data_IF_448055910624
#
_entry.id   IF_448055910624
#
_cell.length_a   1.000
_cell.length_b   1.000
_cell.length_c   1.000
_cell.angle_alpha   90.00
_cell.angle_beta   90.00
_cell.angle_gamma   90.00
#
_symmetry.space_group_name_H-M   'P 1'
#
loop_
_entity.id
_entity.type
_entity.pdbx_description
1 polymer ?
#
# COMPACT_ATOMS: atom_id res chain seq x y z
N UNK A 1 -21.54 -17.93 -2.49
CA UNK A 1 -21.00 -18.87 -3.87
C UNK A 1 -19.79 -19.20 -3.47
N UNK A 2 -18.72 -19.97 -4.72
CA UNK A 2 -17.62 -20.13 -4.67
C UNK A 2 -16.67 -19.05 -4.32
N UNK A 3 -16.01 -18.79 -3.58
CA UNK A 3 -14.68 -17.83 -3.08
C UNK A 3 -13.88 -18.05 -4.40
N UNK A 4 -13.66 -16.90 -5.30
CA UNK A 4 -12.92 -15.82 -6.08
C UNK A 4 -11.46 -15.15 -5.91
N UNK A 5 -10.62 -15.56 -6.16
CA UNK A 5 -9.18 -14.93 -6.29
C UNK A 5 -8.72 -14.05 -7.08
N UNK A 6 -8.33 -12.93 -6.95
CA UNK A 6 -7.45 -11.67 -7.52
C UNK A 6 -5.75 -11.57 -7.18
N UNK A 7 -4.95 -12.41 -8.07
CA UNK A 7 -3.83 -12.30 -7.19
C UNK A 7 -2.74 -11.79 -8.26
N UNK A 8 -2.29 -10.39 -8.27
CA UNK A 8 -1.27 -9.86 -9.21
C UNK A 8 0.00 -10.06 -9.08
N UNK A 9 0.35 -10.51 -10.42
CA UNK A 9 1.69 -11.14 -9.96
C UNK A 9 3.01 -9.87 -9.94
N UNK A 10 3.14 -10.10 -8.53
CA UNK A 10 4.09 -8.83 -7.49
C UNK A 10 4.61 -10.02 -6.51
N UNK A 11 5.74 -10.30 -6.64
CA UNK A 11 6.65 -11.49 -5.48
C UNK A 11 6.85 -10.31 -4.11
N UNK A 12 7.27 -11.30 -3.41
CA UNK A 12 7.28 -10.65 -1.78
C UNK A 12 8.92 -9.76 -1.54
N UNK A 13 9.46 -9.00 -1.18
CA UNK A 13 9.99 -8.35 -0.68
C UNK A 13 10.57 -7.80 0.31
N UNK A 14 11.76 -7.66 1.15
CA UNK A 14 11.45 -7.65 2.17
C UNK A 14 12.56 -6.07 1.82
N UNK A 15 11.77 -5.37 3.58
CA UNK A 15 12.89 -3.92 3.16
C UNK A 15 13.98 -4.28 4.07
N UNK A 16 14.97 -3.11 4.30
CA UNK A 16 15.67 -2.80 4.74
C UNK A 16 15.38 -2.30 6.27
N UNK A 17 16.52 -2.77 7.00
CA UNK A 17 16.58 -2.82 8.25
C UNK A 17 17.01 -1.58 9.07
N UNK A 18 16.83 -1.01 8.36
CA UNK A 18 18.14 0.41 9.22
C UNK A 18 17.27 2.12 8.84
N UNK A 19 17.45 2.98 9.08
CA UNK A 19 17.24 4.23 9.05
C UNK A 19 15.30 4.31 8.47
N UNK A 20 15.04 4.07 10.11
CA UNK A 20 13.71 4.23 10.53
C UNK A 20 12.97 3.15 9.78
N UNK A 21 13.59 2.30 8.75
CA UNK A 21 12.37 0.90 7.92
C UNK A 21 12.25 1.68 6.48
N UNK A 22 12.12 0.90 5.61
CA UNK A 22 11.88 1.50 4.44
C UNK A 22 10.65 0.28 3.45
N UNK A 23 9.57 0.51 4.42
CA UNK A 23 8.34 -0.03 4.24
C UNK A 23 7.35 0.48 3.17
N UNK A 24 7.55 2.14 3.03
CA UNK A 24 6.95 2.54 1.84
C UNK A 24 7.57 2.29 0.65
N UNK A 25 9.18 2.67 0.47
CA UNK A 25 9.48 2.62 -0.53
C UNK A 25 9.84 1.02 -1.04
N UNK A 26 10.09 -0.26 -0.31
CA UNK A 26 9.85 -1.11 -0.44
C UNK A 26 8.49 -1.99 -1.14
N UNK A 27 7.01 -0.88 -0.89
CA UNK A 27 6.03 -0.98 -1.24
C UNK A 27 5.73 -0.44 -2.78
N UNK A 28 6.71 0.87 -3.40
CA UNK A 28 6.55 1.44 -4.01
C UNK A 28 7.45 0.16 -5.30
N UNK A 29 8.78 0.02 -4.85
CA UNK A 29 9.68 -0.78 -5.35
C UNK A 29 8.95 -2.21 -6.05
N UNK A 30 8.59 -2.52 -5.15
CA UNK A 30 7.08 -3.99 -5.55
C UNK A 30 6.63 -3.75 -6.62
N UNK A 31 5.43 -2.47 -6.42
CA UNK A 31 4.50 -1.96 -6.98
C UNK A 31 5.31 -1.51 -8.74
N UNK A 32 5.99 -0.80 -8.46
CA UNK A 32 7.09 -0.25 -9.78
C UNK A 32 7.62 -0.96 -10.78
N UNK A 33 8.45 -2.10 -10.30
CA UNK A 33 9.00 -3.73 -10.95
C UNK A 33 7.61 -4.25 -11.54
N UNK A 34 6.35 -4.75 -11.54
CA UNK A 34 5.34 -5.01 -12.11
C UNK A 34 4.32 -4.32 -13.30
N UNK A 35 5.20 -2.89 -13.02
CA UNK A 35 4.84 -2.17 -14.32
C UNK A 35 6.40 -2.22 -15.36
N UNK A 36 7.36 -2.77 -14.85
CA UNK A 36 8.54 -2.55 -15.73
C UNK A 36 9.79 -1.38 -14.82
N UNK A 37 9.29 -0.57 -14.59
CA UNK A 37 10.09 0.42 -13.91
C UNK A 37 11.25 -0.10 -12.78
N UNK A 38 12.41 -0.39 -13.03
CA UNK A 38 13.58 -0.97 -12.02
C UNK A 38 13.90 -0.04 -11.13
N UNK A 39 13.56 0.17 -10.10
CA UNK A 39 14.14 1.03 -9.16
C UNK A 39 14.57 0.72 -7.60
N UNK A 40 15.18 1.02 -6.83
CA UNK A 40 15.82 0.63 -5.00
C UNK A 40 14.96 1.62 -4.26
N UNK A 41 15.11 0.61 -3.48
CA UNK A 41 14.11 1.35 -2.10
C UNK A 41 15.10 2.68 -1.97
N UNK A 42 16.73 2.85 -1.97
CA UNK A 42 17.23 4.02 -1.45
C UNK A 42 17.45 4.95 -2.87
N UNK A 43 16.48 4.63 -4.08
CA UNK A 43 16.51 5.54 -5.22
C UNK A 43 14.64 6.60 -4.75
N UNK A 44 14.13 5.98 -4.27
CA UNK A 44 12.88 6.16 -3.91
C UNK A 44 13.16 6.85 -2.73
N UNK A 45 13.80 6.60 -1.57
CA UNK A 45 14.09 7.14 -0.55
C UNK A 45 14.80 8.61 -1.02
N UNK A 46 15.21 8.86 -2.25
CA UNK A 46 16.73 10.00 -2.27
C UNK A 46 15.20 10.39 -3.07
N UNK A 47 14.78 10.32 -3.55
CA UNK A 47 13.98 11.32 -4.41
C UNK A 47 13.16 11.68 -3.47
N UNK A 48 12.43 10.78 -2.35
CA UNK A 48 11.19 11.81 -1.12
C UNK A 48 12.40 12.30 -0.14
N UNK A 49 13.72 12.17 -0.33
CA UNK A 49 14.30 13.18 0.72
C UNK A 49 13.98 12.44 2.10
N UNK A 50 13.90 11.41 2.25
CA UNK A 50 13.59 10.69 4.08
C UNK A 50 13.11 9.58 3.89
N UNK A 51 12.22 9.04 4.62
CA UNK A 51 11.56 7.98 4.89
C UNK A 51 10.28 8.33 4.24
N UNK A 52 9.77 7.47 3.26
CA UNK A 52 8.35 7.42 2.97
C UNK A 52 7.37 6.89 3.52
N UNK A 53 6.34 8.03 3.78
CA UNK A 53 5.51 7.74 4.61
C UNK A 53 4.13 8.75 3.97
N UNK A 54 2.82 7.77 4.55
CA UNK A 54 1.58 8.29 3.48
C UNK A 54 0.97 9.65 3.81
N UNK A 55 1.46 10.29 4.90
CA UNK A 55 0.92 11.50 4.98
C UNK A 55 2.25 12.30 5.84
N UNK A 56 2.49 13.78 5.80
CA UNK A 56 3.43 14.29 6.39
C UNK A 56 3.09 13.94 7.96
N UNK A 57 4.04 13.97 8.43
CA UNK A 57 4.12 13.94 10.06
C UNK A 57 4.09 15.32 10.82
N UNK A 58 5.04 15.72 10.45
CA UNK A 58 4.68 17.43 10.95
C UNK A 58 4.20 18.84 10.35
N UNK A 59 3.81 19.45 10.70
CA UNK A 59 4.13 20.56 9.88
C UNK A 59 5.03 21.32 9.19
N UNK A 60 6.41 20.69 9.39
CA UNK A 60 7.54 21.22 9.29
C UNK A 60 8.22 19.95 8.11
N UNK A 61 7.26 19.06 7.97
CA UNK A 61 7.50 17.98 6.77
C UNK A 61 6.93 18.70 6.07
N UNK A 62 8.07 18.86 5.33
CA UNK A 62 8.30 19.28 3.71
C UNK A 62 8.01 18.27 2.16
N UNK A 63 8.05 17.23 3.07
CA UNK A 63 7.87 15.33 1.99
C UNK A 63 7.03 15.85 1.55
N UNK A 64 5.58 15.65 0.49
CA UNK A 64 5.20 15.15 -0.32
C UNK A 64 4.95 13.87 -0.97
N UNK A 65 4.31 12.85 -0.49
CA UNK A 65 4.22 11.27 -1.07
C UNK A 65 4.00 11.24 -2.60
N UNK A 66 2.92 11.93 -2.53
CA UNK A 66 2.48 12.30 -4.03
C UNK A 66 3.73 12.65 -5.34
N UNK A 67 4.43 13.64 -4.61
CA UNK A 67 5.01 14.46 -5.47
C UNK A 67 6.50 13.14 -5.76
N UNK A 68 6.54 12.66 -4.68
CA UNK A 68 7.81 11.18 -5.09
C UNK A 68 7.23 10.57 -6.58
N UNK A 69 5.80 10.29 -5.73
CA UNK A 69 5.04 9.06 -6.99
C UNK A 69 5.57 9.87 -8.40
N UNK A 70 4.98 10.90 -8.39
CA UNK A 70 5.14 11.89 -9.52
C UNK A 70 6.56 11.79 -10.78
N UNK A 71 7.89 12.18 -9.52
CA UNK A 71 9.37 12.15 -9.91
C UNK A 71 9.58 11.14 -10.02
N UNK A 72 9.33 9.94 -9.90
CA UNK A 72 9.40 8.51 -9.98
C UNK A 72 8.67 8.24 -11.70
N UNK A 73 7.73 9.00 -12.07
CA UNK A 73 6.82 8.86 -13.39
C UNK A 73 6.25 7.70 -13.20
N UNK A 74 5.16 7.50 -12.02
CA UNK A 74 4.12 6.28 -11.47
C UNK A 74 2.83 7.29 -12.11
N UNK A 75 1.71 6.81 -12.79
CA UNK A 75 0.50 7.11 -12.45
C UNK A 75 -0.65 6.32 -11.60
N UNK A 76 -0.96 6.87 -10.83
CA UNK A 76 -1.49 7.03 -9.04
C UNK A 76 -3.28 6.97 -9.46
N UNK A 77 -3.78 6.63 -8.47
CA UNK A 77 -5.04 7.10 -7.95
C UNK A 77 -4.76 7.42 -6.89
N UNK A 78 -5.35 8.52 -6.02
CA UNK A 78 -5.28 8.74 -4.42
C UNK A 78 -6.29 8.48 -3.99
N UNK A 79 -6.89 7.77 -2.74
CA UNK A 79 -7.98 7.64 -1.96
C UNK A 79 -8.33 9.12 -1.41
N UNK A 80 -9.83 9.54 -2.36
CA UNK A 80 -10.26 10.65 -1.94
C UNK A 80 -10.85 11.05 -0.42
N UNK A 81 -10.17 11.06 0.68
CA UNK A 81 -10.52 11.07 1.93
C UNK A 81 -11.08 12.15 2.63
N UNK A 82 -11.08 13.73 1.43
CA UNK A 82 -11.34 14.67 1.57
C UNK A 82 -12.92 15.03 1.58
N UNK A 83 -13.01 14.23 1.15
CA UNK A 83 -14.69 14.50 0.09
C UNK A 83 -16.06 13.36 0.32
N UNK A 84 -14.91 12.00 0.91
CA UNK A 84 -15.97 10.91 1.67
C UNK A 84 -16.07 11.26 2.79
N UNK A 85 -17.72 10.95 3.15
CA UNK A 85 -18.70 10.90 3.65
C UNK A 85 -18.34 9.77 5.10
N UNK A 86 -18.01 9.91 6.41
CA UNK A 86 -17.46 9.55 7.22
C UNK A 86 -18.82 8.57 7.63
N UNK A 87 -18.69 7.42 8.70
CA UNK A 87 -17.69 6.36 8.28
C UNK A 87 -16.75 6.12 7.05
N UNK A 88 -15.56 6.42 7.12
CA UNK A 88 -14.44 5.99 5.62
C UNK A 88 -14.38 4.77 5.30
N UNK A 89 -14.03 3.95 6.32
CA UNK A 89 -13.72 2.29 6.18
C UNK A 89 -14.49 1.67 5.35
N UNK A 90 -16.01 1.69 5.06
CA UNK A 90 -16.31 0.78 4.08
C UNK A 90 -16.14 1.40 3.02
N UNK A 91 -15.76 2.53 2.70
CA UNK A 91 -16.05 2.71 1.45
C UNK A 91 -14.42 2.63 0.16
N UNK A 92 -13.56 2.98 1.46
CA UNK A 92 -11.88 3.02 1.68
C UNK A 92 -11.57 1.40 0.73
N UNK A 93 -12.21 0.51 1.39
CA UNK A 93 -12.38 -1.06 1.48
C UNK A 93 -13.01 -1.51 0.18
N UNK A 94 -13.81 -0.88 -0.32
CA UNK A 94 -14.21 -0.78 -1.82
C UNK A 94 -13.56 -0.39 -2.52
N UNK A 95 -13.07 0.58 -2.21
CA UNK A 95 -11.95 1.66 -3.62
C UNK A 95 -10.96 0.60 -3.56
N UNK A 96 -10.00 0.07 -2.73
CA UNK A 96 -8.57 -0.76 -2.18
C UNK A 96 -9.44 -1.63 -3.71
N UNK A 97 -10.70 -2.62 -3.00
CA UNK A 97 -11.37 -4.34 -3.88
C UNK A 97 -11.16 -3.39 -5.47
N UNK A 98 -11.54 -2.75 -5.76
CA UNK A 98 -12.02 -1.74 -6.94
C UNK A 98 -10.81 -1.80 -8.12
N UNK A 99 -9.50 -1.17 -6.81
CA UNK A 99 -8.27 -0.71 -7.72
C UNK A 99 -7.99 -2.64 -7.99
N UNK A 100 -7.75 -3.20 -6.86
CA UNK A 100 -7.19 -4.42 -7.26
C UNK A 100 -7.63 -5.40 -8.51
N UNK A 101 -8.90 -5.46 -8.43
CA UNK A 101 -9.92 -6.19 -9.46
C UNK A 101 -9.25 -5.77 -10.68
N UNK A 102 -8.86 -4.39 -10.82
CA UNK A 102 -8.88 -3.53 -12.31
C UNK A 102 -6.75 -3.97 -12.60
N UNK A 103 -6.20 -5.22 -12.00
CA UNK A 103 -4.81 -5.14 -11.84
C UNK A 103 -3.88 -3.86 -11.01
N UNK A 104 -4.66 -3.28 -10.35
CA UNK A 104 -3.81 -1.81 -9.73
C UNK A 104 -3.64 -2.00 -8.07
N UNK A 105 -2.55 -2.96 -7.78
CA UNK A 105 -1.74 -2.84 -6.31
C UNK A 105 -2.40 -1.35 -5.48
N UNK A 106 -1.98 -1.56 -4.06
CA UNK A 106 -2.73 -0.12 -3.43
C UNK A 106 -1.32 -0.30 -2.35
N UNK A 107 -0.77 0.93 -2.01
CA UNK A 107 -0.12 1.00 -0.76
C UNK A 107 -1.02 1.58 -0.08
N UNK A 108 -0.82 1.32 1.42
CA UNK A 108 -1.61 1.35 2.40
C UNK A 108 -1.30 1.24 3.74
N UNK A 109 -1.62 2.07 4.40
CA UNK A 109 -1.10 1.78 6.41
C UNK A 109 -1.86 0.70 6.81
N UNK A 110 -1.16 -0.06 7.95
CA UNK A 110 -1.79 -1.06 8.84
C UNK A 110 -1.31 -0.80 10.56
N UNK A 111 -1.20 -1.10 11.36
CA UNK A 111 -1.10 -1.22 12.71
C UNK A 111 -0.50 -2.69 13.50
N UNK A 112 0.60 -2.51 13.17
CA UNK A 112 0.98 -3.92 14.09
C UNK A 112 0.93 -3.69 15.86
N UNK A 113 0.01 -5.46 15.41
CA UNK A 113 -0.08 -5.19 17.29
C UNK A 113 0.94 -5.39 18.18
N UNK A 114 1.99 -5.16 18.07
CA UNK A 114 3.15 -5.42 19.00
C UNK A 114 4.10 -3.94 18.83
N UNK A 115 3.72 -2.57 18.35
CA UNK A 115 4.25 -1.78 18.44
C UNK A 115 2.95 -0.76 19.21
N UNK A 116 3.90 -0.19 20.01
CA UNK A 116 3.32 1.16 21.25
C UNK A 116 2.87 1.94 20.77
N UNK A 117 2.40 2.14 18.97
CA UNK A 117 2.19 3.29 18.40
C UNK A 117 0.47 3.46 18.42
N UNK A 118 -0.04 4.87 18.47
CA UNK A 118 -1.51 4.70 18.44
C UNK A 118 -1.94 5.10 16.74
N UNK A 119 -0.45 5.04 16.03
CA UNK A 119 -0.90 5.47 14.90
C UNK A 119 -0.64 3.98 13.90
N UNK A 120 -1.00 4.42 12.61
CA UNK A 120 -0.53 3.32 11.67
C UNK A 120 0.98 3.73 11.06
N UNK A 121 1.32 2.09 11.84
CA UNK A 121 3.29 2.32 11.97
C UNK A 121 3.79 1.73 11.34
N UNK A 122 3.02 0.92 10.41
CA UNK A 122 3.64 0.18 8.75
C UNK A 122 3.05 0.36 7.46
N UNK A 123 3.57 0.30 6.64
CA UNK A 123 3.23 0.36 5.39
C UNK A 123 3.67 -0.72 4.50
N UNK A 124 1.97 -0.98 3.50
CA UNK A 124 2.48 -2.55 2.57
C UNK A 124 1.62 -2.08 1.78
N UNK A 125 2.05 -3.47 0.46
CA UNK A 125 1.79 -3.19 -0.63
C UNK A 125 0.21 -4.03 -0.80
N UNK A 126 -0.99 -3.67 -1.01
CA UNK A 126 -1.91 -5.25 -1.16
C UNK A 126 -1.51 -5.35 -2.62
N UNK A 127 -1.67 -6.67 -2.89
CA UNK A 127 -1.58 -7.67 -3.74
C UNK A 127 -2.56 -8.20 -4.66
N UNK A 128 -3.74 -8.41 -3.50
CA UNK A 128 -4.80 -9.30 -4.11
C UNK A 128 -5.88 -9.14 -3.21
N UNK A 129 -6.92 -10.11 -3.94
CA UNK A 129 -8.15 -9.90 -2.79
C UNK A 129 -8.91 -11.59 -3.21
N UNK A 130 -8.92 -12.20 -2.29
CA UNK A 130 -10.17 -13.06 -2.00
C UNK A 130 -11.76 -12.66 -1.82
N UNK A 131 -12.91 -12.72 -2.62
CA UNK A 131 -13.91 -11.67 -2.98
C UNK A 131 -15.36 -13.09 -3.02
N UNK A 132 -16.16 -12.83 -2.78
CA UNK A 132 -17.53 -13.30 -3.44
C UNK A 132 -18.67 -12.88 -4.51
N UNK A 133 -18.79 -11.84 -4.15
CA UNK A 133 -18.92 -10.77 -4.95
C UNK A 133 -18.34 -9.69 -5.34
N UNK A 134 -18.18 -9.11 -6.87
CA UNK A 134 -17.11 -8.49 -7.02
C UNK A 134 -17.75 -6.74 -7.33
N UNK A 135 -19.25 -6.14 -6.90
CA UNK A 135 -19.25 -5.26 -7.01
C UNK A 135 -19.33 -4.35 -5.67
N UNK A 136 -19.76 -5.43 -4.77
CA UNK A 136 -19.40 -4.91 -3.22
C UNK A 136 -18.38 -5.33 -2.37
N UNK A 137 -18.05 -4.42 -1.63
CA UNK A 137 -17.41 -5.08 -0.44
C UNK A 137 -17.88 -5.72 0.36
N UNK A 138 -17.96 -7.25 0.75
CA UNK A 138 -18.32 -7.59 1.79
C UNK A 138 -16.51 -8.11 3.03
N UNK A 139 -17.16 -7.34 4.17
CA UNK A 139 -16.22 -7.28 5.16
C UNK A 139 -15.90 -8.64 5.57
N UNK A 140 -17.16 -9.79 6.05
CA UNK A 140 -17.03 -11.06 6.36
C UNK A 140 -16.19 -12.20 5.16
N UNK A 141 -16.47 -11.50 3.90
CA UNK A 141 -16.39 -12.36 2.92
C UNK A 141 -14.79 -12.38 2.40
N UNK A 142 -14.62 -11.15 2.22
CA UNK A 142 -13.46 -10.16 1.53
C UNK A 142 -12.54 -10.47 2.30
N UNK A 143 -10.76 -11.04 2.05
CA UNK A 143 -10.03 -11.03 2.52
C UNK A 143 -8.52 -10.52 1.51
N UNK A 144 -8.32 -9.56 2.01
CA UNK A 144 -7.14 -9.05 1.32
C UNK A 144 -5.74 -9.31 1.56
N UNK A 145 -5.35 -9.36 0.38
CA UNK A 145 -3.80 -10.05 0.19
C UNK A 145 -2.87 -9.18 0.33
N UNK A 146 -1.74 -9.33 1.33
CA UNK A 146 -0.63 -8.18 1.25
C UNK A 146 1.04 -8.63 1.84
N UNK A 147 1.39 -8.52 1.79
CA UNK A 147 2.99 -8.31 1.81
C UNK A 147 3.26 -7.60 3.49
N UNK A 148 3.67 -8.11 4.13
CA UNK A 148 4.69 -7.65 5.39
C UNK A 148 5.88 -7.15 5.56
N UNK A 149 6.88 -7.14 4.39
CA UNK A 149 7.84 -6.83 4.02
C UNK A 149 9.01 -7.34 5.04
N UNK A 150 8.79 -7.80 6.00
CA UNK A 150 9.65 -8.13 6.73
C UNK A 150 9.81 -10.10 6.73
N UNK A 151 8.86 -10.46 6.03
CA UNK A 151 9.63 -11.77 5.64
C UNK A 151 9.09 -12.41 4.05
N UNK A 152 9.36 -13.45 3.25
CA UNK A 152 8.78 -13.61 2.45
C UNK A 152 7.51 -14.26 1.85
N UNK A 153 6.68 -14.31 2.30
CA UNK A 153 4.99 -14.48 2.77
C UNK A 153 4.00 -13.48 2.77
N UNK A 154 3.42 -14.12 1.85
CA UNK A 154 1.93 -13.89 1.79
C UNK A 154 0.57 -13.56 3.28
N UNK A 155 0.04 -12.42 3.22
CA UNK A 155 -1.02 -12.16 4.52
C UNK A 155 -2.17 -12.54 3.96
N UNK A 156 -3.24 -12.76 4.21
CA UNK A 156 -4.25 -13.13 3.55
C UNK A 156 -5.30 -12.57 5.15
#
# INVERSE_FOLDING_TARGET
MSATTVLLSIPPRLQWKHGNGFCGEVSIQSIALKFGAWISQGLIRKINKGEYLLQPVSSEDRRDPLQTLTQLHLTYDEWNWKDTPQPQFRQFCQWMKRSILRGHPVVFGIFLPDDDCDDYDHIVPAVGIKYENEDEHDPDHDKLIYYDLYELQQIE
#
